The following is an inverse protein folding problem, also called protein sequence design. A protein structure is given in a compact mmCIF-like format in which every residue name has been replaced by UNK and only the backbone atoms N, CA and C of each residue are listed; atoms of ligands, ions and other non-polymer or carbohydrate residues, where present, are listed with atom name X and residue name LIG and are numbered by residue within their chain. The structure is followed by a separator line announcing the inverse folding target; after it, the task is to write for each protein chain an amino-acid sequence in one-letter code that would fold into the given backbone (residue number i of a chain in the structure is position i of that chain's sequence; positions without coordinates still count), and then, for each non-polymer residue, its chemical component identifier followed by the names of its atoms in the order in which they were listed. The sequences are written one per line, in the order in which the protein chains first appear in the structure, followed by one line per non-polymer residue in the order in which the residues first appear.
data_IF_303007810352
#
_entry.id   IF_303007810352
#
_cell.length_a   1.000
_cell.length_b   1.000
_cell.length_c   1.000
_cell.angle_alpha   90.00
_cell.angle_beta   90.00
_cell.angle_gamma   90.00
#
_symmetry.space_group_name_H-M   'P 1'
#
loop_
_entity.id
_entity.type
_entity.pdbx_description
1 polymer ?
#
# COMPACT_ATOMS: atom_id res chain seq x y z
N UNK A 1 -14.39 -1.64 -16.50
CA UNK A 1 -13.36 -3.20 -16.16
C UNK A 1 -12.23 -2.35 -16.16
N UNK A 2 -11.59 -3.74 -14.72
CA UNK A 2 -9.90 -3.38 -14.73
C UNK A 2 -9.28 -4.47 -15.15
N UNK A 3 -8.21 -4.22 -15.53
CA UNK A 3 -7.58 -5.30 -16.07
C UNK A 3 -5.97 -4.98 -15.50
N UNK A 4 -5.21 -7.06 -15.75
CA UNK A 4 -3.46 -6.46 -14.80
C UNK A 4 -3.16 -6.11 -16.00
N UNK A 5 -2.04 -4.95 -16.15
CA UNK A 5 -1.07 -5.07 -17.07
C UNK A 5 0.46 -5.35 -16.57
N UNK A 6 1.59 -5.69 -16.98
CA UNK A 6 2.94 -5.68 -17.10
C UNK A 6 3.64 -4.47 -17.09
N UNK A 7 3.82 -3.53 -15.95
CA UNK A 7 5.13 -2.70 -16.20
C UNK A 7 6.63 -3.22 -16.87
N UNK A 8 7.40 -1.78 -16.98
CA UNK A 8 8.52 -2.40 -17.15
C UNK A 8 9.56 -2.95 -16.21
N UNK A 9 9.37 -2.84 -15.00
CA UNK A 9 10.02 -3.81 -13.80
C UNK A 9 9.90 -4.92 -13.71
N UNK A 10 8.45 -5.52 -14.73
CA UNK A 10 8.10 -6.93 -14.50
C UNK A 10 6.73 -7.17 -13.49
N UNK A 11 6.50 -5.99 -12.30
CA UNK A 11 5.72 -5.85 -11.41
C UNK A 11 4.25 -5.90 -12.51
N UNK A 12 3.36 -5.84 -11.32
CA UNK A 12 1.88 -5.50 -11.88
C UNK A 12 1.41 -4.72 -11.80
N UNK A 13 0.30 -3.86 -12.55
CA UNK A 13 -0.06 -2.36 -12.34
C UNK A 13 -1.63 -2.72 -12.82
N UNK A 14 -2.52 -2.02 -12.82
CA UNK A 14 -4.18 -2.33 -12.82
C UNK A 14 -4.68 -1.45 -13.63
N UNK A 15 -5.23 -1.15 -14.91
CA UNK A 15 -5.35 -0.31 -15.75
C UNK A 15 -6.96 -0.03 -15.88
N UNK A 16 -7.77 0.94 -15.37
CA UNK A 16 -9.16 1.50 -15.14
C UNK A 16 -9.38 2.13 -16.38
N UNK A 17 -10.55 1.38 -16.61
CA UNK A 17 -10.96 1.87 -17.50
C UNK A 17 -12.45 3.03 -17.50
N UNK A 18 -12.63 3.21 -15.64
CA UNK A 18 -13.67 4.23 -15.36
C UNK A 18 -13.00 5.62 -15.02
N UNK A 19 -11.64 5.22 -14.93
CA UNK A 19 -10.69 6.50 -15.04
C UNK A 19 -9.50 6.71 -15.52
N UNK A 20 -10.03 6.22 -16.62
CA UNK A 20 -9.01 6.53 -18.22
C UNK A 20 -7.79 6.53 -17.56
N UNK A 21 -7.03 5.38 -16.48
CA UNK A 21 -5.64 5.69 -15.69
C UNK A 21 -4.99 4.67 -15.22
N UNK A 22 -4.08 4.44 -15.25
CA UNK A 22 -3.24 3.40 -14.44
C UNK A 22 -2.94 3.58 -12.82
N UNK A 23 -3.12 2.49 -11.92
CA UNK A 23 -3.03 2.46 -10.67
C UNK A 23 -1.81 3.12 -10.20
N UNK A 24 -0.54 2.44 -10.74
CA UNK A 24 0.87 2.77 -10.93
C UNK A 24 1.81 3.16 -12.25
N UNK A 25 2.81 3.36 -12.34
CA UNK A 25 3.80 3.85 -13.39
C UNK A 25 4.03 2.76 -14.10
N UNK A 26 3.63 2.45 -15.72
CA UNK A 26 3.53 1.63 -16.94
C UNK A 26 4.97 1.53 -16.66
N UNK A 27 6.19 2.35 -16.31
CA UNK A 27 7.73 2.04 -16.23
C UNK A 27 8.02 1.17 -15.08
N UNK A 28 7.55 1.01 -14.07
CA UNK A 28 7.52 -0.01 -12.60
C UNK A 28 6.83 0.17 -11.66
N UNK A 29 5.82 -0.17 -11.00
CA UNK A 29 5.26 0.16 -10.55
C UNK A 29 6.40 -0.35 -8.79
N UNK A 30 6.80 -1.42 -8.75
CA UNK A 30 7.64 -1.43 -7.39
C UNK A 30 8.81 -0.23 -7.30
N UNK A 31 9.64 -0.61 -8.46
CA UNK A 31 10.57 0.97 -8.90
C UNK A 31 10.10 2.13 -8.49
N UNK A 32 8.71 2.65 -8.85
CA UNK A 32 8.70 4.11 -8.51
C UNK A 32 7.68 4.01 -7.17
N UNK A 33 7.22 2.93 -6.19
CA UNK A 33 7.01 2.42 -4.99
C UNK A 33 7.98 3.03 -4.21
N UNK A 34 9.74 2.20 -4.46
CA UNK A 34 10.58 2.24 -3.50
C UNK A 34 11.16 3.49 -3.30
N UNK A 35 11.25 4.34 -5.09
CA UNK A 35 12.10 5.60 -5.03
C UNK A 35 11.20 6.30 -4.17
N UNK A 36 9.96 6.58 -4.37
CA UNK A 36 8.59 7.81 -4.15
C UNK A 36 8.46 7.78 -2.66
N UNK A 37 7.76 6.53 -2.32
CA UNK A 37 7.14 6.25 -0.71
C UNK A 37 8.01 5.27 0.11
N UNK A 38 9.05 4.84 -0.11
CA UNK A 38 10.47 3.99 0.95
C UNK A 38 11.27 5.05 0.85
N UNK A 39 12.08 5.08 -0.29
CA UNK A 39 13.36 5.89 -0.02
C UNK A 39 12.83 7.01 -0.16
N UNK A 40 12.17 8.00 -0.39
CA UNK A 40 12.22 9.70 -0.30
C UNK A 40 11.67 9.72 0.76
N UNK A 41 10.33 9.17 1.03
CA UNK A 41 9.55 9.52 2.29
C UNK A 41 9.49 8.60 3.61
N UNK A 42 9.71 7.30 3.50
CA UNK A 42 9.29 6.76 4.99
C UNK A 42 10.97 6.59 5.10
N UNK A 43 11.49 6.51 4.72
CA UNK A 43 13.35 6.32 5.20
C UNK A 43 14.09 7.40 5.43
N UNK A 44 13.34 8.54 4.88
CA UNK A 44 13.84 9.85 4.91
C UNK A 44 13.28 9.95 6.28
N UNK A 45 12.44 10.07 7.04
CA UNK A 45 11.41 10.36 8.25
C UNK A 45 11.96 9.37 8.74
N UNK A 46 12.10 7.99 8.87
CA UNK A 46 12.32 7.31 9.94
C UNK A 46 13.63 7.48 10.53
N UNK A 47 14.68 8.45 9.80
CA UNK A 47 16.13 8.98 10.45
C UNK A 47 15.96 9.61 11.84
N UNK A 48 14.56 10.30 11.81
CA UNK A 48 14.58 11.17 13.20
C UNK A 48 13.24 10.72 14.09
N UNK A 49 12.37 9.43 13.81
CA UNK A 49 11.27 9.10 14.43
C UNK A 49 11.32 7.54 13.98
N UNK A 50 10.66 6.84 14.97
CA UNK A 50 10.78 5.55 14.70
C UNK A 50 9.22 4.64 14.55
N UNK A 51 8.05 5.61 15.22
CA UNK A 51 6.76 5.21 14.90
C UNK A 51 6.09 6.86 14.26
N UNK A 52 5.73 6.18 12.83
CA UNK A 52 5.03 6.52 11.87
C UNK A 52 3.50 6.64 11.51
N UNK A 53 3.28 7.53 12.01
CA UNK A 53 1.55 7.58 11.06
C UNK A 53 1.18 8.06 9.61
N UNK A 54 1.32 6.94 9.10
CA UNK A 54 1.27 7.10 7.17
C UNK A 54 -0.48 7.29 6.82
N UNK A 55 -0.97 7.87 6.06
CA UNK A 55 -2.22 8.54 5.39
C UNK A 55 -1.71 7.77 3.44
N UNK A 56 -2.72 6.75 3.21
CA UNK A 56 -2.86 6.64 2.08
C UNK A 56 -4.24 7.02 1.44
N UNK A 57 -4.44 7.69 0.22
CA UNK A 57 -5.46 8.36 -0.19
C UNK A 57 -5.27 7.71 -1.57
N UNK A 58 -6.21 6.22 -1.27
CA UNK A 58 -6.01 5.47 -2.53
C UNK A 58 -5.65 4.36 -2.90
N UNK A 59 -5.79 3.58 -1.72
CA UNK A 59 -4.96 1.93 -1.47
C UNK A 59 -4.77 1.02 -2.63
N UNK A 60 -5.65 0.97 -3.88
CA UNK A 60 -5.85 0.72 -4.64
C UNK A 60 -5.56 -0.74 -5.03
N UNK A 61 -4.08 -0.99 -5.30
CA UNK A 61 -3.39 -2.47 -5.45
C UNK A 61 -2.34 -2.81 -4.12
N UNK A 62 -2.78 -1.78 -2.88
CA UNK A 62 -2.26 -2.23 -1.63
C UNK A 62 -0.72 -2.44 -1.66
N UNK A 63 0.21 -2.13 -2.97
CA UNK A 63 1.50 -1.78 -3.51
C UNK A 63 2.23 -1.10 -1.97
N UNK A 64 2.19 0.42 -1.97
CA UNK A 64 2.77 1.42 -1.14
C UNK A 64 2.61 0.80 0.67
N UNK A 65 1.10 0.17 0.67
CA UNK A 65 1.20 -0.31 1.87
C UNK A 65 2.15 -1.76 2.43
N UNK A 66 1.76 -2.52 1.10
CA UNK A 66 2.63 -3.95 1.44
C UNK A 66 4.22 -3.49 1.18
N UNK A 67 4.69 -2.79 0.59
CA UNK A 67 6.30 -2.23 0.54
C UNK A 67 6.76 -1.82 1.96
N UNK A 68 5.63 -0.56 2.13
CA UNK A 68 6.22 -0.02 3.83
C UNK A 68 5.89 -0.75 4.36
N UNK A 69 5.29 -2.17 4.74
CA UNK A 69 5.29 -3.42 5.41
C UNK A 69 6.41 -3.96 5.73
N UNK A 70 7.01 -4.38 4.43
CA UNK A 70 8.20 -5.13 4.65
C UNK A 70 9.20 -4.56 4.86
N UNK A 71 9.41 -2.76 4.76
CA UNK A 71 10.37 -2.62 4.69
C UNK A 71 10.32 -1.70 6.86
N UNK A 72 9.12 -2.02 7.16
CA UNK A 72 8.93 -1.51 8.68
C UNK A 72 9.52 -2.38 9.09
N UNK A 73 9.71 -3.56 8.71
CA UNK A 73 10.16 -4.78 9.60
C UNK A 73 11.60 -4.98 9.46
N UNK A 74 12.29 -4.76 8.42
CA UNK A 74 13.69 -4.69 8.05
C UNK A 74 14.27 -3.47 8.89
N UNK A 75 13.74 -2.27 8.91
CA UNK A 75 14.16 -0.83 10.04
C UNK A 75 13.38 -0.40 11.43
N UNK A 76 13.24 -2.17 11.65
CA UNK A 76 12.50 -1.67 13.02
C UNK A 76 11.69 -0.73 13.41
N UNK A 77 10.50 -0.55 12.47
CA UNK A 77 9.82 0.62 12.51
C UNK A 77 8.41 0.16 12.81
N UNK A 78 8.27 1.40 13.74
CA UNK A 78 6.44 1.22 14.11
C UNK A 78 5.40 1.66 13.40
N UNK A 79 4.41 1.27 12.51
CA UNK A 79 3.89 2.10 11.55
C UNK A 79 2.53 1.96 11.72
N UNK A 80 1.95 2.96 12.05
CA UNK A 80 0.07 3.02 12.00
C UNK A 80 -0.47 3.10 10.86
N UNK A 81 -1.36 2.65 9.99
CA UNK A 81 -1.12 2.83 8.28
C UNK A 81 -2.68 2.75 7.81
N UNK A 82 -3.02 3.80 8.19
CA UNK A 82 -4.02 4.10 7.19
C UNK A 82 -4.74 4.63 5.58
N UNK A 83 -4.85 3.08 5.06
CA UNK A 83 -5.35 3.58 3.81
C UNK A 83 -6.86 3.61 3.57
N UNK A 84 -7.35 4.93 2.43
CA UNK A 84 -8.45 5.28 1.78
C UNK A 84 -8.54 4.64 0.57
N UNK A 85 -10.25 3.89 0.79
CA UNK A 85 -10.25 3.03 -0.76
C UNK A 85 -11.76 3.66 -1.45
N UNK A 86 -12.03 4.25 -1.94
CA UNK A 86 -13.97 4.76 -2.55
C UNK A 86 -13.64 3.23 -3.46
N UNK A 87 -12.97 2.30 -3.96
CA UNK A 87 -13.37 1.53 -5.35
C UNK A 87 -12.53 0.53 -5.50
N UNK A 88 -12.55 -0.51 -3.73
CA UNK A 88 -11.57 -1.83 -3.46
C UNK A 88 -11.74 -2.32 -4.95
N UNK A 89 -10.08 -3.27 -5.18
CA UNK A 89 -10.28 -4.20 -6.02
C UNK A 89 -10.82 -5.50 -5.27
N UNK A 90 -11.10 -6.43 -5.87
CA UNK A 90 -11.77 -7.44 -5.63
C UNK A 90 -10.36 -8.61 -5.14
N UNK A 91 -10.84 -9.12 -4.12
CA UNK A 91 -9.56 -10.44 -3.27
C UNK A 91 -9.26 -11.15 -4.61
N UNK A 92 -10.11 -11.84 -5.51
CA UNK A 92 -9.41 -12.61 -6.78
C UNK A 92 -8.78 -11.57 -7.33
N UNK A 93 -8.47 -10.44 -7.88
CA UNK A 93 -7.94 -9.34 -8.36
C UNK A 93 -6.26 -9.23 -7.70
N UNK A 94 -6.84 -8.95 -6.44
CA UNK A 94 -5.36 -9.18 -5.33
C UNK A 94 -5.03 -10.37 -5.64
N UNK A 95 -5.31 -11.33 -5.87
CA UNK A 95 -4.48 -13.18 -5.48
C UNK A 95 -3.82 -13.20 -6.68
N UNK A 96 -4.30 -12.32 -8.21
CA UNK A 96 -3.47 -12.21 -9.34
C UNK A 96 -2.19 -11.67 -9.40
N UNK A 97 -1.86 -10.03 -8.67
CA UNK A 97 -1.20 -9.52 -8.84
C UNK A 97 0.28 -9.96 -8.25
N UNK A 98 1.43 -9.83 -8.68
CA UNK A 98 2.58 -10.74 -8.70
C UNK A 98 3.22 -9.78 -7.52
N UNK A 99 3.31 -8.81 -6.13
CA UNK A 99 3.89 -8.15 -6.00
C UNK A 99 5.01 -9.30 -4.54
N UNK A 100 4.22 -10.08 -4.31
CA UNK A 100 4.78 -10.80 -3.31
C UNK A 100 5.76 -12.01 -4.02
N UNK A 101 5.94 -12.47 -5.34
CA UNK A 101 6.77 -12.64 -5.95
C UNK A 101 7.64 -11.92 -6.39
N UNK A 102 7.46 -11.42 -6.88
CA UNK A 102 8.52 -10.17 -7.60
C UNK A 102 9.58 -9.15 -6.49
N UNK A 103 8.53 -9.07 -5.01
CA UNK A 103 9.25 -8.98 -4.62
C UNK A 103 10.05 -9.82 -3.15
N UNK A 104 10.38 -11.21 -3.39
CA UNK A 104 10.65 -12.27 -2.49
C UNK A 104 10.07 -12.83 -1.88
N UNK A 105 8.93 -12.22 -1.37
CA UNK A 105 8.42 -11.86 -0.03
C UNK A 105 7.46 -13.25 0.50
N UNK A 106 7.72 -14.20 -0.31
CA UNK A 106 6.66 -15.52 -0.60
C UNK A 106 6.42 -15.91 1.27
N UNK A 107 6.71 -15.63 2.15
CA UNK A 107 6.11 -15.54 3.77
C UNK A 107 5.10 -14.83 3.95
N UNK A 108 5.26 -13.61 3.26
CA UNK A 108 4.13 -12.65 3.51
C UNK A 108 2.84 -12.36 2.69
N UNK A 109 2.84 -13.69 1.88
CA UNK A 109 1.78 -13.55 1.06
C UNK A 109 0.49 -13.10 1.92
N UNK A 110 0.17 -13.79 3.04
CA UNK A 110 -0.99 -13.68 3.65
C UNK A 110 -1.07 -12.25 4.68
N UNK A 111 -0.12 -11.77 4.54
CA UNK A 111 -0.20 -10.32 5.01
C UNK A 111 -0.80 -9.58 3.88
N UNK A 112 -0.16 -9.44 2.60
CA UNK A 112 -0.81 -8.90 1.80
C UNK A 112 -2.07 -9.19 0.81
N UNK A 113 -2.78 -10.38 1.54
CA UNK A 113 -4.30 -10.56 1.36
C UNK A 113 -5.12 -10.14 2.00
N UNK A 114 -4.62 -9.72 3.36
CA UNK A 114 -5.12 -9.26 4.58
C UNK A 114 -4.79 -7.82 4.25
N UNK A 115 -4.47 -6.72 3.73
CA UNK A 115 -4.71 -5.65 3.10
C UNK A 115 -6.22 -5.47 2.37
N UNK A 116 -6.16 -6.78 1.41
CA UNK A 116 -7.52 -6.44 0.95
C UNK A 116 -8.71 -7.08 1.42
N UNK A 117 -8.65 -7.91 2.36
CA UNK A 117 -9.48 -8.54 3.01
C UNK A 117 -10.10 -7.62 4.45
N UNK A 118 -8.71 -6.90 4.62
CA UNK A 118 -9.43 -6.03 6.01
C UNK A 118 -10.97 -4.94 6.04
N UNK A 119 -11.39 -5.40 6.90
CA UNK A 119 -12.52 -4.26 7.08
C UNK A 119 -12.16 -2.88 7.60
N UNK A 120 -13.26 -2.08 7.46
CA UNK A 120 -13.40 -1.02 8.63
C UNK A 120 -12.88 -0.73 9.66
N UNK A 121 -12.15 -1.60 10.17
CA UNK A 121 -11.46 -1.50 11.60
C UNK A 121 -9.91 -2.27 11.59
N UNK A 122 -9.37 -1.28 13.03
CA UNK A 122 -7.73 -1.87 12.76
C UNK A 122 -7.81 -2.70 12.86
N UNK A 123 -6.25 -3.52 12.03
CA UNK A 123 -6.13 -4.79 12.46
C UNK A 123 -4.66 -5.11 12.11
N UNK A 124 -3.98 -5.93 12.75
CA UNK A 124 -2.19 -6.16 12.97
C UNK A 124 -1.48 -7.07 11.83
N UNK A 125 -0.95 -6.24 11.03
CA UNK A 125 -0.33 -7.29 9.80
C UNK A 125 0.88 -7.92 10.79
N UNK A 126 1.57 -7.18 11.91
CA UNK A 126 2.48 -7.73 12.77
C UNK A 126 2.40 -6.61 13.92
N UNK A 127 3.26 -7.44 15.04
CA UNK A 127 3.36 -6.55 16.37
C UNK A 127 3.66 -5.09 16.36
N UNK A 128 4.34 -4.40 15.03
CA UNK A 128 4.98 -3.32 14.64
C UNK A 128 3.90 -2.58 13.65
N UNK A 129 3.32 -3.46 12.80
CA UNK A 129 2.29 -2.75 11.66
C UNK A 129 1.16 -2.82 11.85
N UNK A 130 0.30 -1.70 12.54
CA UNK A 130 -1.32 -1.53 12.44
C UNK A 130 -1.83 -1.15 11.10
N UNK A 131 -2.45 -1.75 10.67
CA UNK A 131 -3.54 -0.83 9.78
C UNK A 131 -4.66 -0.71 9.79
N UNK A 132 -5.52 0.08 9.06
CA UNK A 132 -6.79 0.46 9.12
C UNK A 132 -7.18 0.95 7.43
N UNK A 133 -8.00 -0.50 7.32
CA UNK A 133 -8.72 0.30 5.73
C UNK A 133 -10.05 1.08 5.73
N UNK A 134 -10.00 2.25 5.37
CA UNK A 134 -11.31 2.84 5.33
C UNK A 134 -11.97 2.91 3.39
N UNK A 135 -12.79 2.10 3.73
CA UNK A 135 -13.60 1.83 2.64
C UNK A 135 -14.53 3.14 2.12
N UNK A 136 -14.51 4.08 1.36
CA UNK A 136 -14.77 5.59 1.74
C UNK A 136 -14.64 6.73 0.59
N UNK A 137 -14.81 7.57 0.31
CA UNK A 137 -14.55 8.78 -0.61
C UNK A 137 -13.41 9.39 0.74
N UNK A 138 -12.16 10.00 -0.04
CA UNK A 138 -11.46 10.94 0.30
C UNK A 138 -11.79 11.87 1.60
N UNK A 139 -12.82 12.69 0.75
CA UNK A 139 -14.10 13.99 0.93
C UNK A 139 -14.52 13.52 2.09
N UNK A 140 -14.59 12.24 2.37
CA UNK A 140 -15.44 12.20 4.05
C UNK A 140 -14.36 11.65 5.12
N UNK A 141 -13.54 12.22 4.89
CA UNK A 141 -12.30 11.49 5.72
C UNK A 141 -12.35 12.84 7.09
N UNK A 142 -12.40 12.60 8.34
CA UNK A 142 -12.22 13.42 9.16
C UNK A 142 -10.84 13.19 9.89
N UNK A 143 -9.82 14.38 9.72
CA UNK A 143 -8.44 13.53 10.62
C UNK A 143 -8.22 14.97 10.15
N UNK A 144 -7.26 15.05 11.90
CA UNK A 144 -6.61 16.69 11.77
C UNK A 144 -5.35 16.48 12.54
N UNK A 145 -4.34 16.82 12.28
CA UNK A 145 -2.93 16.49 12.76
C UNK A 145 -2.66 15.01 13.28
N UNK A 146 -2.79 13.93 12.49
CA UNK A 146 -2.50 12.96 12.61
C UNK A 146 -1.78 11.86 12.00
N UNK A 147 -1.26 12.34 11.60
CA UNK A 147 -0.09 11.70 10.18
C UNK A 147 1.40 12.60 9.84
N UNK A 148 1.93 11.28 10.41
CA UNK A 148 3.64 11.92 9.73
C UNK A 148 3.81 11.51 8.30
N UNK A 149 3.36 11.13 7.29
CA UNK A 149 3.77 11.10 6.16
C UNK A 149 2.15 11.34 4.98
N UNK A 150 1.86 11.66 4.35
CA UNK A 150 0.42 10.98 3.20
C UNK A 150 1.50 10.61 1.80
N UNK A 151 0.56 9.52 1.70
CA UNK A 151 1.19 8.89 0.40
C UNK A 151 -0.24 9.01 -0.74
#
# INVERSE_FOLDING_TARGET
MTTIIQTKDGSNSIQSAKFEATYHSIHGAIQETQTVFIEAALIYKAKTQKELAILEIGLGTGLNAFMTYLEAQKSDLHIHYTGIEAYPISLELAQQLNYVERLEATEEQSQFLKLHESPNEWVDLSPSFHFYKQIGRFEELKAQEQFDLIY
#
